data_IF_054074579699
#
_entry.id   IF_054074579699
#
_cell.length_a   1.000
_cell.length_b   1.000
_cell.length_c   1.000
_cell.angle_alpha   90.00
_cell.angle_beta   90.00
_cell.angle_gamma   90.00
#
_symmetry.space_group_name_H-M   'P 1'
#
loop_
_entity.id
_entity.type
_entity.pdbx_description
1 polymer ?
#
# COMPACT_ATOMS: atom_id res chain seq x y z
N UNK A 1 -5.65 29.50 44.55
CA UNK A 1 -5.05 28.45 43.16
C UNK A 1 -5.64 26.97 42.61
N UNK A 2 -6.80 26.24 43.35
CA UNK A 2 -7.37 25.38 43.00
C UNK A 2 -8.58 25.83 42.25
N UNK A 3 -9.08 26.77 42.64
CA UNK A 3 -10.23 27.17 41.55
C UNK A 3 -9.94 27.31 40.23
N UNK A 4 -8.64 28.20 40.28
CA UNK A 4 -7.94 28.93 39.16
C UNK A 4 -7.38 27.39 38.27
N UNK A 5 -6.91 26.80 38.85
CA UNK A 5 -6.36 25.51 38.48
C UNK A 5 -7.41 24.45 37.43
N UNK A 6 -8.76 24.49 38.34
CA UNK A 6 -9.89 23.76 37.49
C UNK A 6 -10.95 24.69 36.45
N UNK A 7 -10.72 25.74 37.02
CA UNK A 7 -10.96 26.90 35.49
C UNK A 7 -10.25 27.18 33.79
N UNK A 8 -9.23 27.07 34.42
CA UNK A 8 -8.05 27.27 33.42
C UNK A 8 -7.97 25.57 32.92
N UNK A 9 -8.03 24.38 33.31
CA UNK A 9 -8.12 23.02 32.92
C UNK A 9 -9.46 22.84 32.01
N UNK A 10 -10.60 23.68 32.40
CA UNK A 10 -11.79 23.29 31.54
C UNK A 10 -11.63 24.23 30.36
N UNK A 11 -11.17 25.47 30.34
CA UNK A 11 -11.05 26.17 29.65
C UNK A 11 -10.33 25.76 28.22
N UNK A 12 -9.37 25.34 28.65
CA UNK A 12 -7.65 24.53 28.15
C UNK A 12 -9.01 23.50 27.07
N UNK A 13 -9.33 22.67 27.76
CA UNK A 13 -10.41 21.26 26.96
C UNK A 13 -11.27 21.98 26.48
N UNK A 14 -12.05 22.72 26.35
CA UNK A 14 -13.27 23.36 25.78
C UNK A 14 -12.65 23.91 24.45
N UNK A 15 -11.88 24.79 24.99
CA UNK A 15 -11.05 26.10 23.71
C UNK A 15 -10.20 24.77 22.83
N UNK A 16 -9.53 23.65 23.43
CA UNK A 16 -8.56 22.75 22.34
C UNK A 16 -10.03 21.99 21.22
N UNK A 17 -11.14 21.35 22.06
CA UNK A 17 -11.94 20.80 21.67
C UNK A 17 -13.19 21.96 20.35
N UNK A 18 -13.45 22.92 21.23
CA UNK A 18 -14.45 23.75 20.58
C UNK A 18 -14.06 23.72 18.86
N UNK A 19 -12.90 24.02 18.35
CA UNK A 19 -12.62 24.59 17.20
C UNK A 19 -12.34 23.08 16.42
N UNK A 20 -12.32 22.50 16.70
CA UNK A 20 -12.44 20.73 15.89
C UNK A 20 -13.74 20.39 15.70
N UNK A 21 -14.54 20.39 16.93
CA UNK A 21 -15.61 20.18 16.47
C UNK A 21 -16.71 21.24 15.50
N UNK A 22 -16.49 22.44 15.45
CA UNK A 22 -16.82 23.63 14.85
C UNK A 22 -16.65 23.21 13.14
N UNK A 23 -15.42 22.73 12.99
CA UNK A 23 -14.91 22.32 11.36
C UNK A 23 -15.85 21.02 11.51
N UNK A 24 -16.73 20.26 11.85
CA UNK A 24 -16.53 18.88 11.36
C UNK A 24 -15.98 17.63 11.58
N UNK A 25 -14.74 18.09 12.45
CA UNK A 25 -13.65 17.23 13.08
C UNK A 25 -13.99 16.57 14.43
N UNK A 26 -13.54 15.31 14.37
CA UNK A 26 -13.32 14.69 15.38
C UNK A 26 -12.32 14.05 15.97
N UNK A 27 -11.71 13.81 17.21
CA UNK A 27 -10.64 12.67 17.68
C UNK A 27 -10.87 11.53 17.42
N UNK A 28 -10.06 10.67 16.41
CA UNK A 28 -10.19 9.72 15.97
C UNK A 28 -8.53 9.12 16.82
N UNK A 29 -8.16 8.05 17.46
CA UNK A 29 -7.27 7.28 17.49
C UNK A 29 -7.38 6.09 16.68
N UNK A 30 -6.16 6.02 15.74
CA UNK A 30 -5.20 6.76 16.02
C UNK A 30 -4.84 7.94 14.94
N UNK A 31 -5.84 7.86 13.69
CA UNK A 31 -5.69 8.73 12.93
C UNK A 31 -5.74 10.26 12.67
N UNK A 32 -6.58 10.33 13.93
CA UNK A 32 -6.78 11.86 13.82
C UNK A 32 -6.85 12.37 15.44
N UNK A 33 -5.83 11.31 16.37
CA UNK A 33 -5.04 11.42 17.06
C UNK A 33 -4.50 13.57 17.81
N UNK A 34 -4.03 13.89 16.92
CA UNK A 34 -3.31 15.27 16.77
C UNK A 34 -4.63 16.31 17.48
N UNK A 35 -5.74 16.18 17.15
CA UNK A 35 -6.47 17.13 17.37
C UNK A 35 -7.50 17.33 18.92
N UNK A 36 -6.52 15.98 19.78
CA UNK A 36 -6.76 15.97 21.06
C UNK A 36 -5.29 16.78 21.50
N UNK A 37 -4.36 17.60 21.10
CA UNK A 37 -3.06 17.86 21.63
C UNK A 37 -3.53 18.96 22.14
N UNK A 38 -3.67 20.08 22.03
CA UNK A 38 -4.22 21.42 22.69
C UNK A 38 -5.20 21.00 23.97
N UNK A 39 -6.14 20.04 24.45
CA UNK A 39 -7.18 19.71 24.92
C UNK A 39 -6.31 18.50 26.51
N UNK A 40 -5.44 17.61 25.58
CA UNK A 40 -4.68 17.30 26.53
C UNK A 40 -3.58 17.93 27.59
N UNK A 41 -3.31 19.42 27.78
CA UNK A 41 -2.99 20.28 27.97
C UNK A 41 -3.98 20.80 29.44
N UNK A 42 -4.79 20.56 29.07
CA UNK A 42 -5.85 20.95 30.14
C UNK A 42 -6.20 19.82 30.95
N UNK A 43 -6.74 17.95 29.92
CA UNK A 43 -7.18 16.97 30.20
C UNK A 43 -5.79 16.77 32.24
N UNK A 44 -4.52 17.11 31.36
CA UNK A 44 -3.97 17.07 32.31
C UNK A 44 -3.60 17.24 33.64
N UNK A 45 -3.61 19.02 33.51
CA UNK A 45 -3.78 19.73 34.96
C UNK A 45 -5.26 19.80 35.61
N UNK A 46 -6.25 18.94 34.89
CA UNK A 46 -7.32 18.46 35.56
C UNK A 46 -7.06 17.22 36.05
N UNK A 47 -6.29 16.68 35.79
CA UNK A 47 -5.79 14.80 36.07
C UNK A 47 -5.02 15.35 37.49
N UNK A 48 -4.51 16.02 37.69
CA UNK A 48 -2.98 16.61 38.75
C UNK A 48 -3.99 17.14 39.62
N UNK A 49 -4.59 17.96 39.68
CA UNK A 49 -6.06 18.55 40.72
C UNK A 49 -6.61 17.48 41.27
N UNK A 50 -7.31 16.52 40.44
CA UNK A 50 -8.14 15.81 41.15
C UNK A 50 -7.33 14.59 41.86
N UNK A 51 -5.45 14.39 41.31
CA UNK A 51 -4.95 13.54 42.09
C UNK A 51 -4.40 14.20 43.64
N UNK A 52 -4.28 15.64 43.42
CA UNK A 52 -3.75 16.41 44.59
C UNK A 52 -5.02 16.42 45.68
N UNK A 53 -6.03 16.04 45.83
CA UNK A 53 -7.46 16.24 46.30
C UNK A 53 -7.59 14.81 46.73
N UNK A 54 -6.81 13.84 46.94
CA UNK A 54 -6.87 12.21 47.50
C UNK A 54 -6.27 12.26 48.80
N UNK A 55 -6.85 12.75 49.78
CA UNK A 55 -6.79 12.62 51.18
C UNK A 55 -5.81 11.78 51.41
N UNK A 56 -5.64 10.27 51.06
CA UNK A 56 -5.29 9.12 51.29
C UNK A 56 -3.92 9.00 50.10
N UNK A 57 -2.53 9.49 51.11
CA UNK A 57 -1.25 9.13 50.32
C UNK A 57 -0.98 7.86 49.68
N UNK A 58 -1.66 6.59 49.91
CA UNK A 58 -1.39 5.40 49.89
C UNK A 58 -2.28 5.14 48.46
N UNK A 59 -3.62 5.47 48.41
CA UNK A 59 -4.42 5.78 47.60
C UNK A 59 -3.18 6.53 46.30
N UNK A 60 -3.02 7.42 46.24
CA UNK A 60 -2.88 8.21 45.53
C UNK A 60 -0.94 8.13 44.97
N UNK A 61 -0.96 7.25 45.96
CA UNK A 61 0.81 6.92 45.50
C UNK A 61 0.46 5.56 44.56
N UNK A 62 -0.37 4.89 44.81
CA UNK A 62 -1.30 4.04 43.65
C UNK A 62 -1.80 4.23 42.80
N UNK A 63 -2.81 5.59 42.38
CA UNK A 63 -2.77 5.70 41.00
C UNK A 63 -2.32 6.44 40.48
N UNK A 64 -0.71 7.39 41.35
CA UNK A 64 0.17 7.74 40.02
C UNK A 64 0.98 6.79 39.89
N UNK A 65 1.10 5.65 40.09
CA UNK A 65 1.55 4.85 39.45
C UNK A 65 1.23 3.70 38.58
N UNK A 66 0.01 3.53 38.34
CA UNK A 66 -1.09 3.16 37.87
C UNK A 66 -1.24 3.91 36.13
N UNK A 67 -1.35 4.93 36.64
CA UNK A 67 -1.15 6.08 35.23
C UNK A 67 -0.10 6.19 34.96
N UNK A 68 1.33 5.92 35.66
CA UNK A 68 2.37 5.87 34.98
C UNK A 68 2.40 4.53 34.29
N UNK A 69 2.45 3.56 34.58
CA UNK A 69 2.36 2.49 34.18
C UNK A 69 1.26 2.56 32.83
N UNK A 70 0.08 2.99 32.66
CA UNK A 70 -0.43 3.22 31.28
C UNK A 70 0.63 4.19 30.89
N UNK A 71 1.19 4.80 30.79
CA UNK A 71 1.88 6.15 29.88
C UNK A 71 2.50 4.98 29.41
N UNK A 72 3.77 4.24 30.50
CA UNK A 72 4.77 3.71 29.64
C UNK A 72 4.33 2.28 28.75
N UNK A 73 3.04 1.71 28.73
CA UNK A 73 2.75 1.11 28.25
C UNK A 73 1.98 1.35 26.61
N UNK A 74 1.26 2.50 26.96
CA UNK A 74 1.14 3.61 25.78
C UNK A 74 1.88 3.95 25.07
N UNK A 75 3.41 4.15 25.37
CA UNK A 75 3.83 4.58 24.35
C UNK A 75 5.01 3.59 23.92
N UNK A 76 4.95 2.24 24.59
CA UNK A 76 5.92 1.08 24.09
C UNK A 76 4.77 0.95 22.94
N UNK A 77 2.98 0.76 23.08
CA UNK A 77 2.68 0.14 22.46
C UNK A 77 2.82 0.86 20.93
N UNK A 78 2.60 2.45 20.96
CA UNK A 78 2.86 2.82 20.01
C UNK A 78 4.00 3.07 19.25
N UNK A 79 5.34 3.11 19.79
CA UNK A 79 6.90 2.39 19.11
C UNK A 79 6.40 1.54 18.52
N UNK A 80 6.10 -0.03 18.99
CA UNK A 80 5.85 -1.08 18.56
C UNK A 80 4.65 -0.90 17.17
N UNK A 81 3.66 -0.08 17.23
CA UNK A 81 2.70 0.09 15.85
C UNK A 81 3.45 0.48 14.54
N UNK A 82 4.48 1.56 15.18
CA UNK A 82 5.02 2.69 14.46
C UNK A 82 6.90 1.58 13.62
N UNK A 83 6.93 1.06 14.82
CA UNK A 83 8.04 -0.20 13.39
C UNK A 83 7.65 -0.64 12.96
N UNK A 84 6.30 -1.12 13.00
CA UNK A 84 5.67 -2.07 12.07
C UNK A 84 5.10 -1.79 10.67
N UNK A 85 4.61 -0.32 10.79
CA UNK A 85 4.07 1.00 9.87
C UNK A 85 5.40 1.36 8.68
N UNK A 86 7.00 1.49 9.91
CA UNK A 86 7.84 1.23 9.11
C UNK A 86 8.22 0.62 8.04
N UNK A 87 8.15 -0.77 8.94
CA UNK A 87 8.34 -1.91 7.92
C UNK A 87 7.67 -2.03 7.06
N UNK A 88 6.54 -2.08 6.83
CA UNK A 88 5.66 -2.11 6.03
C UNK A 88 5.71 -1.25 4.64
N UNK A 89 5.91 -0.13 5.11
CA UNK A 89 6.21 0.65 4.01
C UNK A 89 7.52 1.19 3.49
N UNK A 90 8.48 0.20 3.91
CA UNK A 90 9.99 0.38 3.56
C UNK A 90 9.76 -1.37 2.20
N UNK A 91 9.51 -2.46 3.16
CA UNK A 91 9.05 -3.36 2.09
C UNK A 91 8.00 -3.03 1.05
N UNK A 92 6.98 -2.13 1.15
CA UNK A 92 6.37 -2.39 -0.17
C UNK A 92 7.48 -0.93 -1.31
N UNK A 93 8.00 -0.01 -0.64
CA UNK A 93 8.67 0.24 -1.31
C UNK A 93 9.68 0.22 -2.29
N UNK A 94 10.41 -0.61 -1.86
CA UNK A 94 11.56 -1.72 -2.17
C UNK A 94 10.60 -2.14 -3.24
N UNK A 95 9.94 -2.96 -2.84
CA UNK A 95 9.37 -4.01 -3.74
C UNK A 95 8.62 -3.04 -5.18
N UNK A 96 8.11 -2.29 -5.04
CA UNK A 96 7.89 -1.31 -5.62
C UNK A 96 8.85 -0.99 -7.00
N UNK A 97 10.23 -0.58 -6.39
CA UNK A 97 11.21 -0.04 -7.27
C UNK A 97 12.25 -1.01 -7.29
N UNK A 98 11.93 -2.24 -7.29
CA UNK A 98 12.10 -3.86 -8.26
C UNK A 98 11.48 -3.38 -9.44
N UNK A 99 10.15 -3.80 -9.25
CA UNK A 99 9.10 -3.83 -10.18
C UNK A 99 8.85 -2.72 -11.20
N UNK A 100 9.45 -1.13 -10.73
CA UNK A 100 8.90 -0.77 -11.90
C UNK A 100 10.26 0.45 -11.47
N UNK A 101 11.03 0.42 -13.06
CA UNK A 101 11.95 0.97 -12.98
C UNK A 101 11.92 2.47 -12.94
N UNK A 102 10.65 3.20 -13.81
CA UNK A 102 10.43 4.74 -13.76
C UNK A 102 8.99 4.41 -13.83
N UNK A 103 8.29 5.29 -13.46
CA UNK A 103 6.56 5.85 -13.55
C UNK A 103 6.61 7.06 -14.18
N UNK A 104 5.54 6.93 -14.75
CA UNK A 104 5.51 8.60 -15.74
C UNK A 104 4.75 9.45 -14.81
N UNK A 105 5.36 10.42 -15.39
CA UNK A 105 4.91 11.74 -14.92
C UNK A 105 3.27 11.90 -15.24
N UNK A 106 2.67 12.35 -13.93
CA UNK A 106 0.88 12.69 -14.01
C UNK A 106 0.48 11.64 -13.63
N UNK A 107 0.88 10.15 -13.60
CA UNK A 107 0.08 9.15 -13.26
C UNK A 107 0.08 9.25 -11.46
N UNK A 108 -1.80 9.13 -11.71
CA UNK A 108 -2.55 9.07 -10.34
C UNK A 108 -1.97 7.55 -9.85
N UNK A 109 -1.28 7.71 -8.34
CA UNK A 109 -1.59 6.34 -7.84
C UNK A 109 -2.83 6.22 -7.03
N UNK A 110 -2.75 5.23 -6.56
CA UNK A 110 -3.60 3.96 -6.00
C UNK A 110 -2.62 3.34 -4.96
N UNK A 111 -2.61 3.07 -4.01
CA UNK A 111 -1.70 1.84 -3.19
C UNK A 111 -2.80 1.53 -2.37
N UNK A 112 -2.60 0.08 -2.07
CA UNK A 112 -2.95 -0.59 -0.36
C UNK A 112 -1.76 -1.60 -0.31
N UNK A 113 -1.84 -1.32 0.61
CA UNK A 113 -0.78 -2.44 2.01
C UNK A 113 -1.10 -1.84 3.39
N UNK A 114 -0.16 -3.37 3.91
CA UNK A 114 -0.27 -3.30 5.75
C UNK A 114 0.07 -1.98 6.18
N UNK A 115 -0.57 -0.62 5.99
CA UNK A 115 -0.26 0.31 6.73
C UNK A 115 -1.64 1.56 6.61
N UNK A 116 -2.45 2.30 7.59
CA UNK A 116 -3.07 3.22 7.63
C UNK A 116 -2.47 4.65 6.18
N UNK A 117 -3.24 4.14 4.94
CA UNK A 117 -3.20 5.24 3.89
C UNK A 117 -4.54 6.74 4.30
N UNK A 118 -4.47 7.02 5.39
CA UNK A 118 -5.27 8.31 5.75
C UNK A 118 -5.49 9.10 4.70
N UNK A 119 -4.03 9.85 4.00
CA UNK A 119 -3.94 10.94 3.28
C UNK A 119 -2.78 10.28 2.43
N UNK A 120 -3.20 11.30 0.98
CA UNK A 120 -2.15 11.21 -0.16
C UNK A 120 -0.91 10.93 0.07
N UNK A 121 -0.61 12.14 0.86
CA UNK A 121 1.32 12.17 1.01
C UNK A 121 1.69 10.72 1.15
N UNK A 122 1.23 9.74 2.17
CA UNK A 122 1.22 8.71 2.39
C UNK A 122 2.25 7.89 1.27
N UNK A 123 1.31 8.43 -0.11
CA UNK A 123 1.51 7.16 -1.06
C UNK A 123 2.19 8.09 -2.52
N UNK A 124 2.75 9.21 -2.76
CA UNK A 124 3.02 10.05 -3.49
C UNK A 124 4.14 10.73 -2.66
N UNK A 125 3.98 11.44 -1.22
CA UNK A 125 5.56 11.55 -1.12
C UNK A 125 6.88 10.56 -0.78
N UNK A 126 6.40 9.15 -0.62
CA UNK A 126 7.40 8.45 -1.40
C UNK A 126 8.17 7.79 -2.75
N UNK A 127 6.45 7.91 -3.85
CA UNK A 127 7.07 8.09 -4.88
C UNK A 127 8.36 8.75 -5.79
N UNK A 128 7.64 10.55 -5.02
CA UNK A 128 8.52 11.68 -5.33
C UNK A 128 9.87 11.27 -5.45
N UNK A 129 9.86 10.39 -3.62
CA UNK A 129 11.39 10.50 -3.41
C UNK A 129 12.31 9.53 -4.09
N UNK A 130 11.62 8.96 -4.59
CA UNK A 130 12.43 7.61 -5.23
C UNK A 130 12.70 7.81 -6.36
N UNK A 131 11.24 8.14 -7.28
CA UNK A 131 11.84 8.41 -8.87
C UNK A 131 11.95 10.19 -8.88
N UNK A 132 11.28 11.19 -8.09
CA UNK A 132 12.34 12.60 -8.70
C UNK A 132 12.52 12.94 -7.97
N UNK A 133 14.06 12.62 -7.04
CA UNK A 133 14.66 13.38 -5.70
C UNK A 133 15.35 14.34 -5.90
N UNK A 134 15.44 15.40 -7.91
CA UNK A 134 15.62 16.37 -7.14
C UNK A 134 15.16 17.33 -6.26
N UNK A 135 16.17 18.11 -5.94
CA UNK A 135 15.58 19.30 -5.01
C UNK A 135 14.99 20.16 -5.94
N UNK A 136 14.02 20.95 -5.39
CA UNK A 136 12.94 22.03 -5.95
C UNK A 136 12.85 23.17 -5.02
N UNK A 137 13.45 24.29 -5.90
CA UNK A 137 13.45 25.67 -4.97
C UNK A 137 12.07 26.22 -5.36
N UNK A 138 11.01 26.24 -5.93
CA UNK A 138 9.64 26.71 -6.44
C UNK A 138 9.11 26.71 -5.45
N UNK A 139 8.08 27.49 -4.54
CA UNK A 139 6.62 27.89 -3.94
C UNK A 139 5.78 27.43 -4.98
N UNK A 140 4.50 27.27 -4.74
CA UNK A 140 4.34 25.97 -4.26
C UNK A 140 5.75 24.42 -5.20
N UNK A 141 6.04 23.67 -4.08
CA UNK A 141 6.59 22.58 -4.98
C UNK A 141 5.25 21.67 -5.34
N UNK A 142 6.14 21.31 -6.63
CA UNK A 142 4.96 20.43 -8.18
C UNK A 142 5.30 18.84 -7.55
N UNK A 143 4.62 18.49 -7.10
CA UNK A 143 4.50 16.95 -7.17
C UNK A 143 3.93 16.13 -8.57
N UNK A 144 5.41 15.48 -9.15
CA UNK A 144 4.99 14.54 -10.58
C UNK A 144 4.50 13.54 -10.67
N UNK A 145 4.46 12.95 -9.79
CA UNK A 145 3.91 11.36 -9.66
C UNK A 145 2.73 11.91 -8.44
N UNK A 146 1.11 12.31 -8.70
CA UNK A 146 0.70 12.28 -8.08
C UNK A 146 -0.24 11.17 -6.83
N UNK A 147 -0.68 11.19 -5.81
CA UNK A 147 -1.85 10.16 -5.62
C UNK A 147 -3.28 10.57 -4.88
N UNK A 148 -4.00 9.40 -4.56
CA UNK A 148 -5.12 9.67 -4.03
C UNK A 148 -5.54 8.44 -2.94
N UNK A 149 -6.46 8.56 -1.80
CA UNK A 149 -6.65 7.43 -1.05
C UNK A 149 -7.75 7.43 -1.73
N UNK A 150 -8.14 5.88 -1.52
CA UNK A 150 -9.35 5.40 -2.06
C UNK A 150 -10.87 6.04 -1.50
N UNK A 151 -11.25 6.83 -1.41
CA UNK A 151 -12.65 7.30 -1.08
C UNK A 151 -13.76 7.07 -1.82
N UNK A 152 -15.04 6.90 -1.63
CA UNK A 152 -15.83 6.55 -2.58
C UNK A 152 -16.24 7.58 -3.72
N UNK A 153 -15.90 9.02 -3.41
CA UNK A 153 -15.89 9.69 -4.29
C UNK A 153 -14.77 9.88 -5.30
N UNK A 154 -13.34 9.29 -5.38
CA UNK A 154 -12.54 9.18 -5.89
C UNK A 154 -12.62 7.34 -6.39
N UNK A 155 -13.14 6.39 -5.97
CA UNK A 155 -13.90 5.42 -7.05
C UNK A 155 -14.62 5.99 -7.72
N UNK A 156 -15.52 6.90 -7.97
CA UNK A 156 -16.51 7.42 -9.00
C UNK A 156 -15.83 8.09 -9.70
N UNK A 157 -14.73 8.89 -9.17
CA UNK A 157 -14.09 9.81 -10.59
C UNK A 157 -13.30 8.44 -11.14
N UNK A 158 -12.60 7.79 -11.02
CA UNK A 158 -11.78 6.83 -11.80
C UNK A 158 -13.14 5.74 -12.80
N UNK A 159 -14.25 5.34 -11.73
CA UNK A 159 -14.80 4.10 -12.57
C UNK A 159 -15.54 5.18 -13.56
N UNK A 160 -15.70 6.37 -13.21
CA UNK A 160 -16.45 7.14 -14.79
C UNK A 160 -15.49 7.78 -15.24
N UNK A 161 -14.09 7.16 -15.49
CA UNK A 161 -13.34 7.76 -16.49
C UNK A 161 -12.93 9.39 -17.06
N UNK A 162 -13.07 9.94 -15.57
CA UNK A 162 -12.70 11.67 -16.24
C UNK A 162 -12.90 12.53 -14.73
N UNK A 163 -12.18 12.76 -14.15
CA UNK A 163 -11.85 14.07 -13.11
C UNK A 163 -10.30 14.15 -13.18
N UNK A 164 -9.98 15.53 -13.52
CA UNK A 164 -8.94 16.37 -13.06
C UNK A 164 -8.65 17.14 -12.32
N UNK A 165 -7.96 17.05 -10.73
CA UNK A 165 -8.35 17.47 -9.57
C UNK A 165 -6.63 18.17 -9.50
N UNK A 166 -6.45 19.53 -9.51
CA UNK A 166 -5.68 20.59 -9.58
C UNK A 166 -5.88 20.96 -7.58
N UNK A 167 -5.41 19.59 -6.51
CA UNK A 167 -5.39 20.90 -5.20
C UNK A 167 -4.13 21.00 -5.01
N UNK A 168 -4.07 22.75 -4.19
CA UNK A 168 -3.14 23.17 -3.73
C UNK A 168 -3.22 22.99 -2.37
N UNK A 169 -2.10 22.07 -1.86
CA UNK A 169 -2.59 21.70 0.10
C UNK A 169 -1.23 21.81 0.53
N UNK A 170 -1.00 22.34 1.89
CA UNK A 170 0.21 22.62 2.53
C UNK A 170 1.81 23.23 1.57
N UNK A 171 1.60 24.03 0.74
CA UNK A 171 2.45 24.18 -0.31
C UNK A 171 2.73 23.35 -0.95
N UNK A 172 1.83 22.42 -1.78
CA UNK A 172 1.98 21.21 -2.74
C UNK A 172 1.04 21.38 -4.13
N UNK A 173 1.54 21.42 -4.93
CA UNK A 173 0.58 21.62 -6.40
C UNK A 173 1.00 20.26 -7.17
N UNK A 174 -0.57 19.56 -7.13
CA UNK A 174 -0.43 18.03 -7.58
C UNK A 174 -1.53 18.49 -8.40
N UNK A 175 -1.35 17.26 -9.91
CA UNK A 175 -2.94 17.54 -10.37
C UNK A 175 -3.13 15.98 -10.82
N UNK A 176 -4.14 15.45 -10.39
CA UNK A 176 -4.48 14.03 -10.02
C UNK A 176 -5.30 13.98 -11.49
N UNK A 177 -4.98 12.87 -12.44
CA UNK A 177 -5.48 12.85 -13.34
C UNK A 177 -6.40 11.08 -12.71
N UNK A 178 -7.73 10.99 -13.02
CA UNK A 178 -8.18 9.84 -12.61
C UNK A 178 -8.50 8.92 -13.91
N UNK A 179 -8.48 9.64 -15.05
CA UNK A 179 -8.10 8.67 -16.52
C UNK A 179 -6.88 7.95 -16.32
N UNK A 180 -5.88 8.35 -15.80
CA UNK A 180 -4.55 8.09 -15.44
C UNK A 180 -3.76 7.22 -14.29
N UNK A 181 -4.74 6.17 -14.12
CA UNK A 181 -4.65 5.32 -12.66
C UNK A 181 -3.55 4.50 -12.61
N UNK A 182 -2.50 4.51 -11.79
CA UNK A 182 -1.62 3.12 -11.53
C UNK A 182 -2.03 2.22 -10.08
N UNK A 183 -2.76 1.56 -10.26
CA UNK A 183 -3.27 0.42 -9.05
C UNK A 183 -1.82 -0.10 -8.41
N UNK A 184 -1.82 -0.36 -7.65
CA UNK A 184 -0.52 -1.87 -6.40
C UNK A 184 -1.33 -1.71 -5.14
N UNK A 185 -1.60 -3.15 -4.69
CA UNK A 185 -1.52 -3.52 -3.97
C UNK A 185 -1.02 -4.87 -3.39
N UNK A 186 -0.26 -4.69 -2.02
CA UNK A 186 -0.22 -5.99 -1.23
C UNK A 186 -1.19 -6.26 -0.13
N UNK A 187 -1.40 -7.45 -0.51
CA UNK A 187 -2.80 -7.99 0.36
C UNK A 187 -2.27 -8.14 1.95
N UNK A 188 -1.16 -8.99 2.10
CA UNK A 188 -0.59 -8.73 3.39
C UNK A 188 0.91 -8.81 3.55
N UNK A 189 1.69 -8.78 4.46
CA UNK A 189 2.72 -8.34 5.10
C UNK A 189 3.94 -9.52 4.27
N UNK A 190 3.49 -10.78 4.19
CA UNK A 190 3.90 -11.65 3.23
C UNK A 190 3.84 -11.66 1.71
N UNK A 191 2.66 -11.16 1.00
CA UNK A 191 2.52 -11.22 -0.23
C UNK A 191 3.37 -10.21 -0.87
N UNK A 192 3.29 -10.50 -1.91
CA UNK A 192 4.39 -9.47 -2.82
C UNK A 192 3.57 -8.41 -3.20
N UNK A 193 4.02 -7.10 -3.89
CA UNK A 193 3.09 -6.19 -4.29
C UNK A 193 2.76 -6.39 -5.95
N UNK A 194 1.27 -6.13 -5.78
CA UNK A 194 0.97 -6.07 -7.65
C UNK A 194 1.34 -4.89 -8.08
N UNK A 195 1.57 -4.49 -8.72
CA UNK A 195 1.31 -3.51 -10.22
C UNK A 195 0.17 -4.29 -11.03
N UNK A 196 -1.05 -3.39 -10.39
CA UNK A 196 -2.22 -4.18 -11.29
C UNK A 196 -1.83 -3.58 -13.28
N UNK A 197 -2.51 -5.07 -13.45
CA UNK A 197 -2.76 -4.52 -15.31
C UNK A 197 -4.55 -4.57 -15.68
N UNK A 198 -4.78 -3.52 -16.26
CA UNK A 198 -6.50 -2.87 -15.92
C UNK A 198 -6.43 -4.03 -16.99
N UNK A 199 -6.27 -4.46 -17.84
CA UNK A 199 -6.87 -5.71 -18.89
C UNK A 199 -7.13 -7.07 -18.46
N UNK A 200 -6.16 -7.35 -17.32
CA UNK A 200 -6.46 -8.69 -16.71
C UNK A 200 -6.08 -8.39 -15.29
N UNK A 201 -6.84 -7.74 -14.50
CA UNK A 201 -6.17 -8.04 -13.07
C UNK A 201 -6.24 -8.81 -12.28
N UNK A 202 -5.18 -8.88 -11.80
CA UNK A 202 -4.53 -9.83 -10.75
C UNK A 202 -4.89 -9.45 -9.13
N UNK A 203 -5.92 -10.28 -8.27
CA UNK A 203 -6.59 -9.24 -7.13
C UNK A 203 -6.90 -11.18 -6.49
N UNK A 204 -6.84 -10.78 -5.03
CA UNK A 204 -6.23 -11.76 -4.18
C UNK A 204 -7.53 -11.52 -3.46
N UNK A 205 -8.63 -12.71 -3.00
CA UNK A 205 -9.88 -12.68 -2.27
C UNK A 205 -9.63 -11.66 -0.80
N UNK A 206 -8.28 -11.64 -0.60
CA UNK A 206 -7.88 -11.16 0.97
C UNK A 206 -8.08 -8.90 0.55
N UNK A 207 -7.58 -9.24 -0.62
CA UNK A 207 -7.90 -7.75 -1.63
C UNK A 207 -8.66 -6.98 -0.77
N UNK A 208 -8.55 -5.23 -0.67
CA UNK A 208 -9.94 -5.03 -0.34
C UNK A 208 -11.02 -4.49 -1.23
N UNK A 209 -12.02 -4.84 -0.78
CA UNK A 209 -13.68 -4.98 -1.94
C UNK A 209 -13.42 -4.23 -3.53
N UNK A 210 -13.05 -3.17 -2.40
CA UNK A 210 -13.34 -1.41 -3.18
C UNK A 210 -11.93 -1.19 -4.15
N UNK A 211 -11.24 -2.31 -4.26
CA UNK A 211 -9.99 -2.21 -5.42
C UNK A 211 -10.11 -3.10 -6.65
N UNK A 212 -11.17 -4.19 -6.36
CA UNK A 212 -12.08 -4.56 -7.30
C UNK A 212 -12.54 -3.97 -8.58
N UNK A 213 -13.23 -3.02 -7.64
CA UNK A 213 -14.42 -1.94 -8.46
C UNK A 213 -13.27 -1.12 -9.73
N UNK A 214 -11.74 -0.62 -9.67
CA UNK A 214 -11.01 0.03 -9.56
C UNK A 214 -10.30 -0.46 -10.59
N UNK A 215 -9.80 -2.08 -10.12
CA UNK A 215 -8.87 -2.84 -10.99
C UNK A 215 -8.90 -2.63 -12.38
N UNK A 216 -9.61 -2.50 -13.42
CA UNK A 216 -9.83 -2.56 -14.71
C UNK A 216 -9.50 -1.40 -14.90
N UNK A 217 -9.64 0.35 -14.17
CA UNK A 217 -8.98 1.16 -14.83
C UNK A 217 -7.32 1.79 -14.92
N UNK A 218 -6.59 0.54 -14.04
CA UNK A 218 -5.63 0.49 -13.47
C UNK A 218 -4.66 0.61 -15.01
N UNK A 219 -3.88 1.37 -15.59
CA UNK A 219 -3.26 0.88 -16.73
C UNK A 219 -1.37 1.37 -16.10
N UNK A 220 -1.10 -0.06 -16.68
CA UNK A 220 0.16 -1.03 -16.62
C UNK A 220 1.26 -0.34 -17.30
N UNK A 221 0.82 0.30 -18.55
CA UNK A 221 1.50 1.27 -19.11
C UNK A 221 2.10 2.42 -18.74
N UNK A 222 1.84 2.63 -17.28
CA UNK A 222 2.09 3.97 -16.76
C UNK A 222 3.90 3.82 -16.28
N UNK A 223 4.12 2.02 -16.02
CA UNK A 223 5.36 1.75 -15.63
C UNK A 223 6.19 1.58 -17.03
N UNK A 224 7.14 2.76 -17.13
CA UNK A 224 8.30 2.45 -17.79
C UNK A 224 9.12 1.45 -17.87
N UNK A 225 9.32 0.26 -18.64
CA UNK A 225 10.08 -0.73 -18.03
C UNK A 225 11.56 -0.35 -18.82
N UNK A 226 12.02 0.21 -19.41
CA UNK A 226 13.33 0.51 -19.94
C UNK A 226 14.16 0.97 -18.76
N UNK A 227 15.20 1.19 -18.45
CA UNK A 227 16.16 1.90 -17.70
C UNK A 227 16.64 0.84 -16.64
N UNK A 228 17.86 1.66 -15.30
CA UNK A 228 18.07 0.77 -14.27
C UNK A 228 17.00 1.23 -13.43
N UNK A 229 17.21 0.07 -12.25
CA UNK A 229 16.00 0.36 -11.21
C UNK A 229 16.10 1.81 -10.11
N UNK A 230 15.49 2.51 -9.66
CA UNK A 230 15.66 3.81 -9.07
C UNK A 230 16.51 3.62 -8.45
N UNK A 231 17.31 4.89 -7.56
CA UNK A 231 18.03 4.61 -5.92
C UNK A 231 16.65 5.17 -4.99
N UNK A 232 16.91 4.41 -4.44
CA UNK A 232 16.01 4.24 -3.28
C UNK A 232 17.09 4.89 -2.19
N UNK A 233 16.90 6.27 -1.24
CA UNK A 233 17.03 6.76 -0.29
C UNK A 233 16.98 5.98 1.04
N UNK A 234 17.92 5.46 0.95
CA UNK A 234 18.12 4.82 2.43
C UNK A 234 18.23 5.23 3.96
N UNK A 235 18.21 6.52 3.46
CA UNK A 235 18.21 7.59 5.28
C UNK A 235 16.39 7.51 5.23
N UNK A 236 15.52 7.15 4.56
CA UNK A 236 14.28 7.41 4.49
C UNK A 236 13.45 5.83 4.27
N UNK A 237 13.96 5.00 3.56
CA UNK A 237 13.99 3.61 3.54
C UNK A 237 14.24 2.39 4.12
N UNK A 238 15.62 3.03 4.88
CA UNK A 238 15.92 1.85 5.40
C UNK A 238 17.44 1.06 4.09
N UNK A 239 17.65 0.35 4.65
CA UNK A 239 18.89 -0.51 3.62
C UNK A 239 17.89 -1.49 2.83
N UNK A 240 17.97 -2.40 1.29
CA UNK A 240 17.74 -3.02 0.60
C UNK A 240 17.50 -4.11 1.68
N UNK A 241 16.12 -4.67 1.40
CA UNK A 241 15.89 -5.77 2.62
C UNK A 241 16.88 -7.19 1.26
N UNK A 242 16.88 -8.24 2.38
CA UNK A 242 17.28 -9.75 1.38
C UNK A 242 16.08 -9.73 0.31
N UNK A 243 17.14 -10.52 -0.70
CA UNK A 243 16.35 -10.51 -1.89
C UNK A 243 15.58 -12.05 -2.05
N UNK A 244 14.58 -12.06 -1.17
CA UNK A 244 13.63 -13.30 -0.86
C UNK A 244 12.72 -13.68 -1.90
N UNK A 245 11.68 -14.17 -2.01
CA UNK A 245 10.76 -15.20 -3.44
C UNK A 245 10.17 -13.68 -3.65
N UNK A 246 9.83 -12.50 -3.42
CA UNK A 246 9.25 -11.11 -3.57
C UNK A 246 9.90 -10.11 -4.86
N UNK A 247 11.32 -10.11 -4.60
CA UNK A 247 12.60 -10.06 -5.70
C UNK A 247 12.36 -10.34 -6.69
N UNK A 248 12.32 -12.19 -6.70
CA UNK A 248 12.67 -13.08 -7.88
C UNK A 248 11.53 -12.97 -8.52
N UNK A 249 9.98 -12.55 -7.73
CA UNK A 249 8.53 -12.68 -7.89
C UNK A 249 8.57 -10.72 -9.01
N UNK A 250 9.21 -9.61 -8.69
CA UNK A 250 9.03 -8.65 -8.95
C UNK A 250 10.01 -8.29 -10.38
N UNK A 251 11.10 -9.46 -10.39
CA UNK A 251 11.64 -9.64 -11.89
C UNK A 251 11.22 -9.98 -12.40
N UNK A 252 10.54 -11.44 -12.48
CA UNK A 252 9.47 -12.05 -13.37
C UNK A 252 8.15 -11.44 -14.02
N UNK A 253 7.67 -10.48 -12.99
CA UNK A 253 6.91 -9.59 -13.59
C UNK A 253 6.77 -8.58 -14.16
N UNK A 254 8.01 -7.91 -13.97
CA UNK A 254 8.88 -6.79 -14.67
C UNK A 254 8.78 -7.83 -16.30
N UNK A 255 9.98 -8.72 -16.19
CA UNK A 255 10.38 -9.73 -17.63
C UNK A 255 8.91 -10.19 -18.56
N UNK A 256 7.54 -10.03 -17.86
CA UNK A 256 6.38 -10.61 -18.22
C UNK A 256 5.81 -9.66 -18.91
N UNK A 257 6.43 -8.28 -18.30
CA UNK A 257 5.42 -7.03 -18.85
C UNK A 257 6.26 -6.48 -20.47
N UNK A 258 7.87 -6.89 -20.26
CA UNK A 258 8.74 -6.94 -21.22
C UNK A 258 8.65 -7.79 -22.37
N UNK A 259 7.86 -8.73 -22.51
CA UNK A 259 7.67 -10.12 -23.16
C UNK A 259 9.07 -10.87 -23.00
N UNK A 260 9.66 -10.73 -21.75
CA UNK A 260 11.26 -11.68 -21.78
C UNK A 260 10.60 -13.30 -21.34
N UNK A 261 9.66 -13.89 -21.90
CA UNK A 261 9.65 -14.95 -21.53
C UNK A 261 10.10 -16.04 -20.94
N UNK A 262 11.26 -15.96 -21.87
CA UNK A 262 12.36 -16.76 -21.90
C UNK A 262 12.93 -16.88 -20.61
N UNK A 263 13.41 -15.89 -20.07
CA UNK A 263 14.20 -15.84 -18.66
C UNK A 263 12.75 -16.10 -17.16
N UNK A 264 11.70 -15.88 -17.91
CA UNK A 264 11.08 -15.81 -16.16
C UNK A 264 11.30 -17.64 -15.83
N UNK A 265 11.48 -18.50 -16.39
CA UNK A 265 11.32 -19.93 -15.68
C UNK A 265 12.83 -19.93 -14.86
N UNK A 266 13.90 -19.35 -15.45
CA UNK A 266 15.08 -18.88 -14.93
C UNK A 266 15.25 -18.61 -13.26
N UNK A 267 14.31 -17.36 -13.15
CA UNK A 267 14.07 -16.31 -12.13
C UNK A 267 13.70 -17.15 -11.30
N UNK A 268 12.36 -18.54 -11.40
CA UNK A 268 11.74 -18.95 -10.75
C UNK A 268 12.67 -20.28 -9.96
N UNK A 269 13.79 -20.84 -11.03
CA UNK A 269 14.41 -22.14 -10.90
C UNK A 269 15.37 -21.30 -9.42
N UNK A 270 15.96 -19.92 -9.69
CA UNK A 270 16.79 -19.25 -8.86
C UNK A 270 16.26 -19.29 -7.30
N UNK A 271 14.91 -18.82 -7.39
CA UNK A 271 14.19 -18.88 -6.02
C UNK A 271 14.02 -20.12 -5.13
N UNK A 272 13.93 -21.58 -6.03
CA UNK A 272 13.41 -22.22 -5.43
C UNK A 272 14.49 -22.89 -5.25
N UNK A 273 15.96 -23.05 -5.72
CA UNK A 273 17.24 -23.54 -5.39
C UNK A 273 17.17 -22.81 -4.24
N UNK A 274 16.96 -21.85 -3.65
CA UNK A 274 16.85 -21.01 -2.26
C UNK A 274 16.07 -21.25 -1.47
N UNK A 275 15.14 -22.07 -1.33
CA UNK A 275 14.08 -22.58 -0.93
C UNK A 275 13.12 -21.59 -0.52
N UNK A 276 12.99 -20.21 -1.89
CA UNK A 276 12.03 -19.27 -1.43
C UNK A 276 10.56 -19.61 -2.23
N UNK A 277 9.65 -19.20 -1.56
CA UNK A 277 8.27 -19.57 -2.37
C UNK A 277 7.42 -19.01 -1.88
N UNK A 278 6.05 -18.82 -3.14
CA UNK A 278 5.00 -18.10 -2.93
C UNK A 278 4.23 -18.15 -1.50
N UNK A 279 3.32 -17.27 -1.04
CA UNK A 279 3.00 -16.98 0.38
C UNK A 279 1.50 -16.73 -0.35
N UNK A 280 1.09 -16.55 -1.99
CA UNK A 280 0.28 -16.06 -2.34
C UNK A 280 0.04 -16.81 -3.51
N UNK A 281 -0.78 -17.87 -4.31
CA UNK A 281 -0.91 -18.68 -5.17
C UNK A 281 -0.97 -17.64 -6.43
N UNK A 282 -1.75 -16.22 -6.01
CA UNK A 282 -1.51 -16.02 -7.60
C UNK A 282 -0.16 -14.97 -8.59
N UNK A 283 0.77 -15.40 -7.44
CA UNK A 283 2.12 -14.62 -7.79
C UNK A 283 2.98 -16.43 -8.62
N UNK A 284 1.99 -17.26 -8.75
CA UNK A 284 2.61 -18.00 -9.75
C UNK A 284 2.45 -17.63 -11.16
N UNK A 285 1.36 -16.59 -11.20
CA UNK A 285 0.88 -16.18 -12.62
C UNK A 285 2.02 -15.82 -13.87
N UNK A 286 3.37 -14.75 -13.56
CA UNK A 286 3.56 -14.49 -14.27
C UNK A 286 4.68 -16.03 -14.94
N UNK A 287 4.66 -17.04 -14.30
CA UNK A 287 5.55 -18.61 -14.77
C UNK A 287 4.58 -19.44 -15.45
N UNK A 288 3.09 -19.39 -14.46
CA UNK A 288 1.93 -20.21 -15.63
C UNK A 288 2.11 -19.74 -17.18
N UNK A 289 2.48 -18.27 -17.08
CA UNK A 289 2.10 -17.92 -18.75
C UNK A 289 3.16 -17.92 -19.64
N UNK A 290 4.21 -17.84 -18.76
CA UNK A 290 5.38 -18.26 -19.13
C UNK A 290 5.82 -19.44 -19.87
N UNK A 291 5.42 -20.30 -19.10
CA UNK A 291 5.12 -22.07 -19.42
C UNK A 291 4.32 -21.89 -20.58
N UNK A 292 3.13 -21.19 -20.79
CA UNK A 292 1.93 -21.11 -21.79
C UNK A 292 2.54 -20.65 -22.98
N UNK A 293 3.82 -20.17 -23.06
CA UNK A 293 4.62 -19.35 -24.37
C UNK A 293 5.59 -20.40 -24.69
N UNK A 294 6.18 -21.12 -23.75
CA UNK A 294 7.22 -22.13 -24.32
C UNK A 294 6.18 -23.44 -24.55
N UNK A 295 5.03 -23.66 -24.49
CA UNK A 295 4.25 -24.65 -24.90
C UNK A 295 4.73 -25.96 -23.85
N UNK A 296 5.12 -25.86 -22.75
CA UNK A 296 5.60 -26.43 -21.68
C UNK A 296 3.75 -26.95 -20.62
N UNK A 297 3.14 -28.09 -21.58
CA UNK A 297 1.82 -28.10 -21.14
C UNK A 297 2.08 -29.27 -19.08
N UNK A 298 3.37 -29.47 -19.42
CA UNK A 298 3.69 -30.79 -18.20
C UNK A 298 3.31 -29.64 -16.90
N UNK A 299 4.52 -28.28 -16.80
CA UNK A 299 4.84 -27.47 -16.15
C UNK A 299 3.76 -26.67 -15.74
N UNK A 300 2.52 -26.41 -16.80
CA UNK A 300 1.34 -25.75 -16.38
C UNK A 300 0.38 -26.62 -16.02
N UNK A 301 0.07 -27.60 -15.81
CA UNK A 301 -0.77 -28.24 -14.55
C UNK A 301 -0.10 -28.99 -13.63
N UNK A 302 1.30 -29.00 -13.34
CA UNK A 302 1.93 -28.98 -12.04
C UNK A 302 1.44 -27.28 -11.56
N UNK A 303 1.51 -25.88 -12.28
CA UNK A 303 1.34 -24.86 -11.44
C UNK A 303 0.35 -24.53 -11.62
N UNK A 304 -0.89 -25.15 -12.20
CA UNK A 304 -2.74 -24.89 -12.34
C UNK A 304 -2.44 -25.57 -11.07
N UNK A 305 -1.97 -26.32 -10.31
CA UNK A 305 -2.72 -27.13 -9.02
C UNK A 305 -2.28 -26.15 -7.97
N UNK A 306 -1.29 -25.65 -8.12
CA UNK A 306 -0.47 -24.35 -7.18
C UNK A 306 -1.52 -22.96 -7.48
N UNK A 307 -1.92 -22.54 -8.28
CA UNK A 307 -2.89 -21.08 -8.93
C UNK A 307 -4.15 -21.52 -8.23
N UNK A 308 -4.83 -22.43 -9.13
CA UNK A 308 -6.38 -22.77 -8.60
C UNK A 308 -6.88 -23.66 -7.81
N UNK A 309 -6.48 -23.10 -6.38
CA UNK A 309 -6.73 -23.67 -4.67
C UNK A 309 -7.87 -23.20 -4.59
N UNK A 310 -9.14 -22.34 -5.12
CA UNK A 310 -10.52 -22.72 -4.74
C UNK A 310 -10.96 -21.90 -6.20
N UNK A 311 -12.42 -21.71 -5.97
CA UNK A 311 -13.39 -21.78 -6.70
C UNK A 311 -13.04 -20.01 -7.81
N UNK A 312 -12.82 -18.96 -6.90
CA UNK A 312 -12.69 -18.31 -7.00
C UNK A 312 -11.48 -17.57 -8.16
N UNK A 313 -10.45 -18.19 -7.51
CA UNK A 313 -8.90 -17.98 -7.96
C UNK A 313 -8.66 -18.62 -9.89
N UNK A 314 -9.22 -19.82 -9.31
CA UNK A 314 -9.92 -20.90 -10.72
C UNK A 314 -9.90 -20.09 -11.70
N UNK A 315 -11.84 -19.10 -11.71
CA UNK A 315 -12.08 -18.31 -12.68
C UNK A 315 -11.30 -17.12 -12.85
N UNK A 316 -10.78 -16.84 -11.99
CA UNK A 316 -9.85 -15.72 -12.20
C UNK A 316 -8.74 -15.90 -13.70
N UNK A 317 -8.13 -17.04 -13.05
CA UNK A 317 -7.04 -17.60 -13.95
C UNK A 317 -7.31 -17.89 -15.21
N UNK A 318 -8.73 -18.66 -15.17
CA UNK A 318 -9.33 -18.81 -16.96
C UNK A 318 -9.51 -17.61 -17.33
N UNK A 319 -9.51 -16.48 -16.77
CA UNK A 319 -10.25 -15.30 -17.16
C UNK A 319 -8.73 -14.96 -17.71
N UNK A 320 -8.15 -14.68 -17.04
CA UNK A 320 -6.70 -14.03 -17.14
C UNK A 320 -6.29 -14.71 -18.56
N UNK A 321 -6.57 -16.08 -18.37
CA UNK A 321 -5.53 -16.91 -19.75
C UNK A 321 -6.15 -17.31 -21.08
N UNK A 322 -7.69 -16.51 -20.49
CA UNK A 322 -8.72 -16.41 -22.20
C UNK A 322 -8.39 -15.03 -23.01
N UNK A 323 -7.95 -14.11 -21.94
CA UNK A 323 -7.21 -12.86 -22.41
C UNK A 323 -6.08 -12.88 -22.94
N UNK A 324 -4.99 -13.83 -22.95
CA UNK A 324 -3.84 -14.22 -22.71
C UNK A 324 -3.77 -14.53 -24.26
N UNK A 325 -4.84 -15.52 -24.55
CA UNK A 325 -4.57 -16.44 -25.95
C UNK A 325 -5.00 -15.35 -26.87
N UNK A 326 -5.66 -14.16 -26.99
CA UNK A 326 -6.14 -13.34 -27.62
C UNK A 326 -4.95 -12.01 -27.95
N UNK A 327 -3.90 -12.09 -26.78
CA UNK A 327 -2.60 -11.27 -27.30
C UNK A 327 -1.24 -12.34 -27.53
N UNK A 328 -1.19 -13.22 -26.81
CA UNK A 328 0.21 -13.95 -27.59
C UNK A 328 -0.68 -15.15 -28.71
N UNK A 329 0.86 -15.68 -29.34
CA UNK A 329 0.40 -16.75 -30.30
C UNK A 329 1.26 -17.79 -29.26
N UNK A 330 -0.06 -18.87 -29.32
CA UNK A 330 0.15 -19.87 -28.24
C UNK A 330 -0.29 -21.21 -29.14
N UNK A 331 0.72 -22.29 -28.90
CA UNK A 331 0.34 -23.41 -29.67
C UNK A 331 -1.12 -24.30 -28.95
N UNK A 332 -1.67 -25.12 -30.49
CA UNK A 332 -2.91 -25.23 -30.27
C UNK A 332 -3.34 -26.56 -28.82
N UNK A 333 -1.95 -27.02 -28.50
CA UNK A 333 -1.90 -27.74 -27.26
C UNK A 333 -2.00 -26.78 -25.94
N UNK A 334 -1.83 -26.29 -26.05
CA UNK A 334 -1.65 -25.42 -24.96
C UNK A 334 -3.13 -24.16 -24.89
N UNK A 335 -3.75 -24.05 -26.13
CA UNK A 335 -4.98 -23.65 -25.91
C UNK A 335 -6.07 -24.49 -25.56
N UNK A 336 -5.96 -25.64 -26.06
CA UNK A 336 -6.68 -26.98 -25.45
C UNK A 336 -6.94 -27.16 -23.83
N UNK A 337 -5.88 -26.99 -23.23
CA UNK A 337 -5.21 -27.25 -21.92
C UNK A 337 -5.74 -26.25 -21.60
N UNK A 338 -5.53 -24.77 -21.81
CA UNK A 338 -6.44 -23.74 -21.56
C UNK A 338 -7.72 -23.97 -21.14
N UNK A 339 -8.67 -23.97 -22.42
CA UNK A 339 -9.98 -24.43 -22.47
C UNK A 339 -10.67 -25.60 -21.63
N UNK A 340 -9.77 -26.74 -21.73
CA UNK A 340 -10.17 -28.16 -21.02
C UNK A 340 -9.91 -28.15 -19.46
N UNK A 341 -8.52 -27.71 -19.13
CA UNK A 341 -8.22 -27.70 -17.98
C UNK A 341 -8.15 -26.98 -16.58
N UNK A 342 -8.16 -25.77 -17.09
CA UNK A 342 -7.62 -24.34 -16.38
C UNK A 342 -9.59 -23.83 -16.21
N UNK A 343 -10.41 -23.82 -17.81
CA UNK A 343 -12.05 -22.96 -17.22
C UNK A 343 -12.78 -23.93 -17.14
N UNK A 344 -12.64 -25.48 -17.17
CA UNK A 344 -13.94 -26.42 -16.62
C UNK A 344 -13.15 -26.71 -15.17
#
# INVERSE_FOLDING_TARGET
MRRETLLVSLLSIVGGLIPVILVNRHVTLPEYSRYSLIASVGAVMLLTLLLENIPQRNIQKTLLSFFLAIAVITHYGNTIQYVYQTEATQNFWWQVSWRAPMIKEGTTLIASYNNPLSEDYFIWGPANLIYFPEKQNNNPVQIKIPAAVLTPDVINQITTNGGVETPLRRGNYLERDFGNVLVMIQSSENSCVRIVDGSSPEINPYDEDRLVLIAPNSKLDSVITEGDSPIVPVTIFGAEPEHGWCYYYQKADLARQRGEWEMIPDLLKEALDKDYYPEDAIEWMPFFQAYAIQGNVEKMNSTLKLIAINRSLRLQTCDIMLNFIKRETLTAEVQDFIQKKVCE
#
